data_IF_393324244695
#
_entry.id   IF_393324244695
#
_cell.length_a   1.000
_cell.length_b   1.000
_cell.length_c   1.000
_cell.angle_alpha   90.00
_cell.angle_beta   90.00
_cell.angle_gamma   90.00
#
_symmetry.space_group_name_H-M   'P 1'
#
loop_
_entity.id
_entity.type
_entity.pdbx_description
1 polymer ?
#
# COMPACT_ATOMS: atom_id res chain seq x y z
N UNK A 1 -20.79 3.72 16.88
CA UNK A 1 -19.43 3.06 17.33
C UNK A 1 -19.99 1.57 16.45
N UNK A 2 -19.14 0.96 15.89
CA UNK A 2 -19.14 -0.41 15.10
C UNK A 2 -19.29 -1.57 16.01
N UNK A 3 -20.32 -3.03 16.00
CA UNK A 3 -20.18 -3.85 17.33
C UNK A 3 -18.30 -4.75 17.02
N UNK A 4 -17.93 -5.20 17.74
CA UNK A 4 -17.19 -6.01 17.27
C UNK A 4 -17.28 -7.09 16.90
N UNK A 5 -18.38 -7.78 16.47
CA UNK A 5 -18.85 -8.40 15.60
C UNK A 5 -18.68 -8.53 14.21
N UNK A 6 -19.45 -7.06 13.97
CA UNK A 6 -19.36 -6.57 12.40
C UNK A 6 -18.16 -6.42 11.91
N UNK A 7 -16.96 -5.66 13.33
CA UNK A 7 -15.65 -5.29 12.68
C UNK A 7 -14.76 -6.58 12.44
N UNK A 8 -14.93 -7.77 13.36
CA UNK A 8 -14.29 -9.08 12.91
C UNK A 8 -14.66 -9.54 11.67
N UNK A 9 -16.09 -9.26 11.12
CA UNK A 9 -16.43 -9.75 9.97
C UNK A 9 -16.19 -8.91 8.76
N UNK A 10 -15.73 -7.60 9.05
CA UNK A 10 -15.38 -6.58 7.80
C UNK A 10 -13.83 -7.10 7.27
N UNK A 11 -13.11 -7.30 8.48
CA UNK A 11 -11.56 -7.49 8.80
C UNK A 11 -11.22 -9.01 8.13
N UNK A 12 -12.21 -9.86 8.59
CA UNK A 12 -11.92 -11.52 7.78
C UNK A 12 -12.05 -11.44 6.79
N UNK A 13 -13.31 -10.86 6.10
CA UNK A 13 -13.60 -10.99 4.81
C UNK A 13 -13.10 -10.14 3.43
N UNK A 14 -12.80 -8.95 3.75
CA UNK A 14 -12.07 -7.49 3.23
C UNK A 14 -10.55 -7.77 3.41
N UNK A 15 -10.01 -8.22 4.85
CA UNK A 15 -8.52 -7.82 4.88
C UNK A 15 -8.04 -9.08 4.07
N UNK A 16 -6.76 -8.44 3.11
CA UNK A 16 -5.87 -9.80 2.73
C UNK A 16 -4.49 -10.17 3.58
N UNK A 17 -5.33 -11.47 3.94
CA UNK A 17 -4.71 -12.58 4.56
C UNK A 17 -3.60 -12.76 4.12
N UNK A 18 -2.56 -13.42 5.07
CA UNK A 18 -1.16 -14.17 5.51
C UNK A 18 -1.00 -15.01 4.38
N UNK A 19 -2.33 -16.09 4.92
CA UNK A 19 -1.63 -17.24 4.51
C UNK A 19 -3.09 -17.69 2.93
N UNK A 20 -1.87 -18.55 2.14
CA UNK A 20 -2.58 -18.58 1.42
C UNK A 20 -3.42 -19.35 0.80
N UNK A 21 -4.23 -20.43 2.10
CA UNK A 21 -5.21 -21.26 2.18
C UNK A 21 -6.20 -20.49 2.29
N UNK A 22 -5.87 -19.09 3.04
CA UNK A 22 -7.48 -17.96 3.02
C UNK A 22 -7.47 -17.68 1.59
N UNK A 23 -6.62 -17.02 1.26
CA UNK A 23 -6.16 -17.03 0.15
C UNK A 23 -7.22 -17.40 -0.95
N UNK A 24 -6.89 -17.90 -0.99
CA UNK A 24 -7.54 -19.26 -2.37
C UNK A 24 -9.41 -19.10 -1.93
N UNK A 25 -9.88 -19.32 -0.61
CA UNK A 25 -10.74 -19.12 -1.00
C UNK A 25 -11.74 -18.13 -0.86
N UNK A 26 -10.47 -16.29 -1.05
CA UNK A 26 -10.92 -15.18 -0.54
C UNK A 26 -10.11 -14.76 -1.93
N UNK A 27 -10.12 -14.58 -2.72
CA UNK A 27 -9.09 -13.74 -4.07
C UNK A 27 -9.52 -12.38 -4.09
N UNK A 28 -11.12 -12.28 -3.65
CA UNK A 28 -11.14 -10.81 -3.59
C UNK A 28 -10.63 -9.93 -2.70
N UNK A 29 -10.00 -10.67 -1.99
CA UNK A 29 -9.26 -9.51 -0.35
C UNK A 29 -7.98 -8.79 -1.19
N UNK A 30 -7.24 -9.52 -2.61
CA UNK A 30 -6.35 -8.62 -3.35
C UNK A 30 -6.45 -7.54 -3.58
N UNK A 31 -8.10 -7.22 -3.87
CA UNK A 31 -8.49 -5.64 -4.17
C UNK A 31 -8.97 -5.21 -2.92
N UNK A 32 -9.70 -5.94 -2.51
CA UNK A 32 -10.86 -5.59 -1.67
C UNK A 32 -10.17 -4.53 -0.19
N UNK A 33 -8.86 -5.50 0.07
CA UNK A 33 -7.76 -4.70 1.13
C UNK A 33 -7.31 -3.48 1.11
N UNK A 34 -7.14 -2.86 -0.31
CA UNK A 34 -6.89 -1.78 -0.22
C UNK A 34 -7.76 -0.06 0.00
N UNK A 35 -8.90 -0.91 0.35
CA UNK A 35 -10.16 -0.05 1.00
C UNK A 35 -10.50 -0.15 2.36
N UNK A 36 -9.80 -0.68 2.84
CA UNK A 36 -9.57 -0.83 4.34
C UNK A 36 -8.62 -0.27 5.07
N UNK A 37 -8.79 0.45 6.58
CA UNK A 37 -7.25 1.20 6.69
C UNK A 37 -7.84 0.94 8.26
N UNK A 38 -6.41 0.83 8.40
CA UNK A 38 -6.27 0.64 10.63
C UNK A 38 -6.76 1.82 11.37
N UNK A 39 -6.96 3.11 10.90
CA UNK A 39 -7.41 4.17 11.57
C UNK A 39 -8.34 5.40 10.68
N UNK A 40 -8.00 6.48 11.33
CA UNK A 40 -8.55 7.56 10.30
C UNK A 40 -7.48 8.73 10.02
N UNK A 41 -6.37 8.47 10.48
CA UNK A 41 -5.30 8.90 10.24
C UNK A 41 -4.47 7.99 8.74
N UNK A 42 -4.49 6.82 9.00
CA UNK A 42 -4.07 5.80 8.11
C UNK A 42 -4.95 6.68 6.63
N UNK A 43 -6.11 6.69 6.32
CA UNK A 43 -7.26 6.73 5.72
C UNK A 43 -7.05 8.41 5.04
N UNK A 44 -6.58 9.23 6.15
CA UNK A 44 -6.42 10.43 5.57
C UNK A 44 -5.10 10.62 5.20
N UNK A 45 -3.90 10.09 5.46
CA UNK A 45 -2.44 10.29 4.48
C UNK A 45 -2.83 9.91 3.37
N UNK A 46 -3.47 8.32 3.29
CA UNK A 46 -3.34 7.46 1.98
C UNK A 46 -3.96 8.44 0.93
N UNK A 47 -4.62 9.15 1.39
CA UNK A 47 -6.06 9.96 0.84
C UNK A 47 -5.24 11.38 -0.36
N UNK A 48 -4.63 11.97 1.08
CA UNK A 48 -3.71 13.26 0.41
C UNK A 48 -2.98 12.60 -0.32
N UNK A 49 -1.74 11.92 -0.11
CA UNK A 49 -1.04 11.88 -0.87
C UNK A 49 -1.74 11.15 -2.42
N UNK A 50 -2.25 10.51 -2.56
CA UNK A 50 -2.90 10.17 -3.53
C UNK A 50 -3.98 11.40 -4.44
N UNK A 51 -4.58 12.43 -3.56
CA UNK A 51 -5.01 13.58 -4.16
C UNK A 51 -4.06 13.95 -4.75
N UNK A 52 -2.58 14.66 -3.68
CA UNK A 52 -1.98 15.38 -4.90
C UNK A 52 -1.17 14.79 -5.59
N UNK A 53 -0.03 14.12 -5.57
CA UNK A 53 0.41 13.26 -6.57
C UNK A 53 0.07 12.84 -7.39
N UNK A 54 -0.97 11.98 -7.21
CA UNK A 54 -2.37 11.56 -8.09
C UNK A 54 -2.97 11.94 -9.30
N UNK A 55 -3.26 13.81 -8.86
CA UNK A 55 -3.45 14.73 -9.45
C UNK A 55 -2.59 15.12 -10.34
N UNK A 56 -1.40 15.61 -9.89
CA UNK A 56 -0.01 15.60 -10.84
C UNK A 56 -0.03 14.44 -12.12
N UNK A 57 0.03 13.12 -11.90
CA UNK A 57 0.48 12.26 -12.29
C UNK A 57 -1.02 12.19 -13.71
N UNK A 58 -2.31 12.02 -13.20
CA UNK A 58 -3.61 11.99 -14.26
C UNK A 58 -3.40 13.43 -14.80
N UNK A 59 -3.19 14.44 -14.62
CA UNK A 59 -2.89 15.72 -15.39
C UNK A 59 -2.22 15.44 -16.34
N UNK A 60 -0.59 14.93 -16.31
CA UNK A 60 0.53 14.33 -17.32
C UNK A 60 -0.52 12.95 -18.16
N UNK A 61 -0.60 11.87 -17.37
CA UNK A 61 -0.90 10.82 -17.90
C UNK A 61 -1.74 10.27 -18.13
N UNK A 62 -3.36 10.76 -17.90
CA UNK A 62 -4.21 10.61 -17.62
C UNK A 62 -5.29 9.99 -16.83
N UNK A 63 -6.14 9.74 -16.28
CA UNK A 63 -7.09 9.29 -15.12
C UNK A 63 -6.53 7.71 -15.70
N UNK A 64 -6.92 7.57 -16.27
CA UNK A 64 -7.25 6.11 -17.01
C UNK A 64 -5.87 5.00 -16.33
N UNK A 65 -4.79 5.63 -16.47
CA UNK A 65 -3.50 5.61 -16.40
C UNK A 65 -3.59 5.44 -15.01
N UNK A 66 -3.67 6.55 -13.99
CA UNK A 66 -3.53 6.70 -12.73
C UNK A 66 -4.40 5.59 -12.13
N UNK A 67 -5.48 5.58 -12.39
CA UNK A 67 -6.36 3.95 -12.07
C UNK A 67 -5.51 3.10 -12.38
N UNK A 68 -5.60 2.69 -12.96
CA UNK A 68 -4.61 1.25 -13.37
C UNK A 68 -3.52 1.17 -12.66
N UNK A 69 -2.71 2.03 -12.49
CA UNK A 69 -1.50 2.21 -12.26
C UNK A 69 -1.85 1.99 -10.53
N UNK A 70 -2.91 2.36 -9.64
CA UNK A 70 -3.10 2.62 -8.35
C UNK A 70 -3.60 0.94 -8.27
N UNK A 71 -4.60 -0.16 -9.47
CA UNK A 71 -4.69 -1.31 -9.02
C UNK A 71 -3.89 -2.14 -9.08
N UNK A 72 -2.84 -2.00 -10.45
CA UNK A 72 -1.63 -2.88 -10.29
C UNK A 72 -0.64 -2.85 -9.11
N UNK A 73 -0.53 -1.50 -8.72
CA UNK A 73 0.65 -1.48 -7.23
C UNK A 73 -0.27 -2.11 -6.41
N UNK A 74 -1.34 -1.79 -6.30
CA UNK A 74 -2.45 -2.45 -5.05
C UNK A 74 -1.83 -4.46 -5.01
N UNK A 75 -2.37 -4.50 -6.71
CA UNK A 75 -1.97 -5.90 -6.97
C UNK A 75 -0.92 -6.53 -6.32
N UNK A 76 0.20 -6.04 -7.20
CA UNK A 76 1.25 -6.39 -6.91
C UNK A 76 1.92 -6.55 -5.73
N UNK A 77 2.03 -5.30 -5.01
CA UNK A 77 2.56 -5.33 -3.58
C UNK A 77 1.55 -6.31 -2.70
N UNK A 78 -0.03 -6.86 -2.80
CA UNK A 78 -0.42 -7.62 -1.98
C UNK A 78 0.40 -9.03 -2.23
N UNK A 79 0.76 -8.94 -3.81
CA UNK A 79 1.12 -10.86 -4.41
C UNK A 79 2.20 -11.01 -3.27
N UNK A 80 3.44 -9.50 -3.64
CA UNK A 80 4.28 -9.56 -2.80
C UNK A 80 4.59 -9.59 -1.20
N UNK A 81 3.61 -9.27 -0.66
CA UNK A 81 3.07 -9.74 0.69
C UNK A 81 3.24 -11.32 1.07
N UNK A 82 1.85 -12.05 0.29
CA UNK A 82 1.34 -12.98 0.27
C UNK A 82 3.30 -14.29 0.16
N UNK A 83 3.50 -13.82 -1.21
CA UNK A 83 4.95 -14.49 -1.40
C UNK A 83 5.84 -14.60 -0.23
N UNK A 84 5.78 -13.52 0.50
CA UNK A 84 7.36 -13.40 1.35
C UNK A 84 6.66 -13.87 2.72
N UNK A 85 5.87 -13.73 3.06
CA UNK A 85 4.67 -14.71 4.57
C UNK A 85 4.70 -16.27 4.58
N UNK A 86 4.77 -16.36 2.77
CA UNK A 86 4.46 -17.72 2.93
C UNK A 86 6.00 -18.37 2.82
N UNK A 87 7.19 -17.99 1.93
CA UNK A 87 7.98 -18.07 2.07
C UNK A 87 8.74 -17.82 3.75
N UNK A 88 8.51 -16.94 4.67
CA UNK A 88 8.98 -17.43 6.11
C UNK A 88 8.23 -18.32 6.68
N UNK A 89 7.20 -18.52 6.41
CA UNK A 89 6.51 -19.79 6.65
C UNK A 89 6.78 -21.11 6.52
N UNK A 90 7.52 -21.74 5.38
CA UNK A 90 8.13 -22.44 5.04
C UNK A 90 9.74 -22.32 5.19
N UNK A 91 9.84 -21.47 5.46
CA UNK A 91 11.45 -21.50 5.75
C UNK A 91 11.40 -21.74 7.86
N UNK A 92 10.39 -21.77 8.47
CA UNK A 92 10.38 -22.53 9.78
C UNK A 92 10.11 -21.08 10.55
N UNK A 93 10.20 -19.93 9.99
CA UNK A 93 10.30 -18.27 10.80
C UNK A 93 9.37 -18.21 11.35
N UNK A 94 8.57 -18.23 11.04
CA UNK A 94 6.79 -18.16 11.26
C UNK A 94 5.92 -19.72 11.56
N UNK A 95 5.21 -19.19 12.62
CA UNK A 95 4.43 -20.68 12.50
C UNK A 95 2.91 -20.38 12.08
N UNK A 96 2.20 -21.23 11.73
CA UNK A 96 1.05 -21.04 10.59
C UNK A 96 -0.16 -21.00 11.75
N UNK A 97 0.03 -20.81 12.99
CA UNK A 97 -0.60 -19.59 13.76
C UNK A 97 -0.60 -18.26 14.02
N UNK A 98 0.12 -17.83 13.92
CA UNK A 98 0.84 -16.66 13.42
C UNK A 98 0.40 -16.21 11.81
N UNK A 99 0.82 -16.62 10.78
CA UNK A 99 0.16 -16.44 9.64
C UNK A 99 -1.28 -16.31 9.41
N UNK A 100 -2.14 -17.46 9.75
CA UNK A 100 -3.11 -17.63 9.63
C UNK A 100 -3.97 -16.23 10.33
N UNK A 101 -3.46 -15.68 11.10
CA UNK A 101 -3.72 -14.23 12.67
C UNK A 101 -3.70 -13.31 11.39
N UNK A 102 -2.03 -12.77 10.64
CA UNK A 102 -1.77 -11.96 9.88
C UNK A 102 -2.52 -11.86 8.89
N UNK A 103 -2.74 -10.66 8.95
CA UNK A 103 -3.65 -9.57 7.64
C UNK A 103 -3.22 -8.39 7.58
N UNK A 104 -3.14 -7.89 5.98
CA UNK A 104 -2.88 -6.20 5.57
C UNK A 104 -4.37 -5.71 5.14
N UNK A 105 -4.06 -4.35 5.58
CA UNK A 105 -5.37 -3.58 4.83
C UNK A 105 -4.55 -1.98 5.05
N UNK A 106 -4.97 -1.61 3.66
CA UNK A 106 -4.70 -0.43 3.54
C UNK A 106 -4.34 0.14 1.87
N UNK A 107 -4.38 1.41 1.37
CA UNK A 107 -4.23 1.82 -0.22
C UNK A 107 -2.63 2.13 0.07
N UNK A 108 -1.99 2.18 0.50
CA UNK A 108 -0.60 2.39 0.60
C UNK A 108 0.35 1.57 -0.84
N UNK A 109 -0.08 0.23 -0.33
CA UNK A 109 0.81 -0.23 -2.20
C UNK A 109 0.38 0.03 -3.15
N UNK A 110 -0.75 0.98 -3.98
CA UNK A 110 -1.39 1.36 -4.53
C UNK A 110 -0.75 2.66 -4.75
N UNK A 111 -1.06 3.48 -3.57
CA UNK A 111 -0.16 4.92 -3.73
C UNK A 111 0.44 4.86 -3.90
N UNK A 112 1.75 4.27 -3.54
CA UNK A 112 3.51 3.95 -3.54
C UNK A 112 3.69 3.90 -5.28
N UNK A 113 3.07 3.16 -5.38
CA UNK A 113 2.98 3.16 -7.16
C UNK A 113 2.65 4.03 -8.40
N UNK A 114 1.74 4.78 -7.30
CA UNK A 114 1.67 6.16 -7.98
C UNK A 114 3.07 7.51 -7.23
N UNK A 115 3.32 7.47 -6.56
CA UNK A 115 4.02 8.38 -5.96
C UNK A 115 5.55 7.87 -6.40
N UNK A 116 6.07 6.48 -6.65
CA UNK A 116 7.43 6.42 -7.39
C UNK A 116 7.56 6.29 -8.89
N UNK A 117 6.19 6.03 -9.22
CA UNK A 117 5.71 6.28 -11.15
C UNK A 117 6.23 8.24 -11.74
N UNK A 118 5.04 8.60 -10.17
CA UNK A 118 5.04 10.20 -10.56
C UNK A 118 6.67 10.81 -10.62
N UNK A 119 7.51 10.51 -9.55
CA UNK A 119 9.06 10.66 -9.01
C UNK A 119 9.62 10.30 -10.44
N UNK A 120 9.62 9.16 -10.87
CA UNK A 120 10.41 9.02 -11.95
C UNK A 120 10.13 9.80 -13.32
N UNK A 121 8.71 9.51 -13.24
CA UNK A 121 8.26 10.27 -15.03
C UNK A 121 8.65 11.68 -15.10
N UNK A 122 8.35 12.63 -13.83
CA UNK A 122 8.12 14.04 -13.69
C UNK A 122 8.87 14.64 -12.54
N UNK A 123 10.06 13.86 -12.51
CA UNK A 123 11.19 14.00 -10.96
C UNK A 123 11.72 15.46 -10.96
N UNK A 124 11.78 15.84 -12.32
CA UNK A 124 12.01 18.07 -11.92
C UNK A 124 10.76 18.39 -11.86
N UNK A 125 9.55 18.06 -12.16
CA UNK A 125 8.55 18.79 -11.45
C UNK A 125 8.62 19.57 -10.30
N UNK A 126 8.54 21.09 -9.99
CA UNK A 126 8.65 21.31 -8.74
C UNK A 126 7.22 21.77 -8.23
N UNK A 127 7.22 21.04 -6.75
CA UNK A 127 5.92 21.84 -6.20
C UNK A 127 6.42 23.16 -4.72
N UNK A 128 5.70 23.68 -4.72
CA UNK A 128 5.97 24.43 -4.10
C UNK A 128 5.39 23.85 -2.51
N UNK A 129 5.98 23.86 -1.82
CA UNK A 129 5.56 23.49 -0.48
C UNK A 129 5.69 24.63 0.34
N UNK A 130 4.87 24.37 1.62
CA UNK A 130 4.07 26.05 2.06
C UNK A 130 5.56 26.22 3.06
N UNK A 131 6.45 24.91 3.77
CA UNK A 131 7.26 25.09 4.59
C UNK A 131 8.60 24.58 4.30
N UNK A 132 8.51 24.38 3.04
CA UNK A 132 10.16 24.14 2.57
C UNK A 132 10.23 24.44 1.16
N UNK A 133 9.35 25.17 0.61
CA UNK A 133 9.82 26.10 -0.70
C UNK A 133 9.64 25.07 -2.04
N UNK A 134 10.25 25.51 -3.11
CA UNK A 134 10.23 24.26 -3.83
C UNK A 134 10.97 23.56 -3.81
N UNK A 135 9.96 22.05 -3.61
CA UNK A 135 10.67 20.55 -4.06
C UNK A 135 10.87 20.06 -4.98
N UNK A 136 11.59 19.33 -5.56
CA UNK A 136 11.34 18.28 -6.90
C UNK A 136 10.80 16.99 -6.30
N UNK A 137 9.28 17.16 -7.80
CA UNK A 137 9.07 15.52 -7.02
C UNK A 137 9.80 14.49 -6.82
N UNK A 138 10.73 13.78 -7.38
CA UNK A 138 11.55 13.26 -7.28
C UNK A 138 11.75 12.82 -6.11
N UNK A 139 12.42 13.87 -5.29
CA UNK A 139 12.73 14.06 -3.88
C UNK A 139 11.59 13.76 -2.94
N UNK A 140 10.42 14.24 -3.36
CA UNK A 140 9.24 14.43 -2.71
C UNK A 140 9.21 12.70 -2.60
N UNK A 141 9.17 11.89 -3.04
CA UNK A 141 8.82 10.73 -3.86
C UNK A 141 9.82 9.81 -3.50
N UNK A 142 11.13 9.49 -3.40
CA UNK A 142 12.20 9.35 -2.68
C UNK A 142 11.81 9.65 -0.59
N UNK A 143 11.53 10.65 -0.53
CA UNK A 143 11.50 11.02 0.73
C UNK A 143 10.01 9.97 1.26
N UNK A 144 8.81 10.10 0.95
CA UNK A 144 7.70 10.08 1.06
C UNK A 144 7.96 8.34 1.40
N UNK A 145 8.82 7.29 0.15
CA UNK A 145 8.84 6.33 0.66
C UNK A 145 9.52 5.72 1.46
N UNK A 146 10.80 6.14 1.59
CA UNK A 146 11.87 6.37 2.83
C UNK A 146 10.88 6.34 3.84
N UNK A 147 10.07 7.39 4.31
CA UNK A 147 9.63 7.46 5.60
C UNK A 147 8.31 6.45 5.72
N UNK A 148 8.13 5.91 4.49
CA UNK A 148 6.39 4.85 4.70
C UNK A 148 7.14 3.86 5.19
N UNK A 149 8.25 3.71 4.61
CA UNK A 149 9.11 2.15 4.53
C UNK A 149 9.63 1.82 5.06
N UNK A 150 10.52 2.64 5.56
CA UNK A 150 11.78 2.07 6.66
C UNK A 150 11.54 2.64 7.81
N UNK A 151 11.26 3.77 7.84
CA UNK A 151 11.00 4.30 9.45
C UNK A 151 10.31 3.04 10.86
N UNK A 152 9.28 2.83 9.83
CA UNK A 152 8.14 2.27 10.60
C UNK A 152 8.16 0.26 10.09
N UNK A 153 9.99 -0.48 9.53
CA UNK A 153 9.92 -1.38 8.87
C UNK A 153 9.57 -2.61 10.01
N UNK A 154 10.40 -2.87 11.59
CA UNK A 154 9.51 -3.50 12.52
C UNK A 154 8.03 -3.61 13.03
N UNK A 155 7.41 -2.61 13.01
CA UNK A 155 6.07 -2.28 13.41
C UNK A 155 4.63 -2.85 12.38
N UNK A 156 5.33 -2.18 11.13
CA UNK A 156 4.47 -2.67 10.26
C UNK A 156 5.46 -3.75 8.46
N UNK A 157 5.75 -4.58 9.03
CA UNK A 157 6.88 -5.50 8.06
C UNK A 157 5.48 -5.62 7.05
N UNK A 158 4.42 -6.15 7.07
CA UNK A 158 3.60 -6.46 5.87
C UNK A 158 3.24 -5.48 5.03
N UNK A 159 3.14 -4.18 5.83
CA UNK A 159 2.90 -3.15 5.20
C UNK A 159 3.67 -2.95 4.09
N UNK A 160 5.22 -2.65 4.79
CA UNK A 160 6.48 -2.50 4.10
C UNK A 160 6.79 -3.11 3.07
N UNK A 161 6.38 -4.63 3.03
CA UNK A 161 6.71 -5.11 1.65
C UNK A 161 5.91 -4.94 0.86
N UNK A 162 4.43 -4.26 1.11
CA UNK A 162 3.54 -4.13 -0.18
C UNK A 162 3.80 -2.73 -0.41
N UNK A 163 4.61 -1.87 -0.11
CA UNK A 163 5.25 -0.67 -0.73
C UNK A 163 5.93 -0.91 -1.57
N UNK A 164 6.95 -1.84 -0.92
CA UNK A 164 8.36 -2.10 -2.14
C UNK A 164 7.60 -2.93 -3.59
N UNK A 165 6.74 -3.77 -3.32
CA UNK A 165 5.90 -4.43 -4.37
C UNK A 165 5.48 -3.48 -5.54
N UNK A 166 4.77 -2.38 -4.75
CA UNK A 166 3.55 -1.26 -5.43
C UNK A 166 4.54 -0.51 -5.61
N UNK A 167 6.16 0.09 -5.30
CA UNK A 167 7.04 0.91 -6.01
C UNK A 167 7.75 0.19 -7.12
N UNK A 168 7.26 -1.02 -7.31
CA UNK A 168 8.75 -1.89 -8.54
C UNK A 168 7.82 -1.65 -9.57
N UNK A 169 7.10 -1.44 -9.70
CA UNK A 169 5.86 -1.03 -10.97
C UNK A 169 6.79 0.07 -11.85
#
# INVERSE_FOLDING_TARGET
QFSPAFVAFVSNWFSLSASLSKFIFRPWTIITYMFLHAGIGHVFFNMYILYFIGRIFGDFMGQQRLTGLYFLGGIVGGLLYLVVYNLLYLSGEMSENILSMTAMVGASAGVMAVVIAAGARFGDYELRLMFLGSVKLKYLALGLFITSTLFNFMSNFGGNVAHVGGAAL
#
